data_IF_950324272645
#
_entry.id   IF_950324272645
#
_cell.length_a   1.000
_cell.length_b   1.000
_cell.length_c   1.000
_cell.angle_alpha   90.00
_cell.angle_beta   90.00
_cell.angle_gamma   90.00
#
_symmetry.space_group_name_H-M   'P 1'
#
loop_
_entity.id
_entity.type
_entity.pdbx_description
1 polymer ?
#
# COMPACT_ATOMS: atom_id res chain seq x y z
N UNK A 1 -2.46 38.05 0.90
CA UNK A 1 -3.30 38.11 0.14
C UNK A 1 -4.34 39.39 -0.21
N UNK A 2 -4.51 40.22 -0.91
CA UNK A 2 -4.86 41.43 -1.31
C UNK A 2 -4.55 42.40 -2.21
N UNK A 3 -4.79 41.91 -3.35
CA UNK A 3 -4.28 42.70 -4.49
C UNK A 3 -5.88 43.54 -4.71
N UNK A 4 -5.56 44.72 -4.46
CA UNK A 4 -6.68 45.85 -4.91
C UNK A 4 -6.06 46.49 -6.58
N UNK A 5 -8.01 46.61 -6.99
CA UNK A 5 -7.17 45.84 -8.45
C UNK A 5 -7.22 47.70 -9.15
N UNK A 6 -6.27 48.13 -10.09
CA UNK A 6 -6.40 49.37 -10.76
C UNK A 6 -7.67 49.52 -10.69
N UNK A 7 -8.01 50.36 -10.81
CA UNK A 7 -9.27 51.37 -11.04
C UNK A 7 -8.88 52.02 -12.40
N UNK A 8 -8.93 51.07 -13.51
CA UNK A 8 -8.59 51.74 -14.98
C UNK A 8 -9.48 52.94 -15.35
N UNK A 9 -8.87 54.19 -15.02
CA UNK A 9 -9.81 55.57 -15.05
C UNK A 9 -9.45 55.79 -16.26
N UNK A 10 -10.12 55.29 -17.24
CA UNK A 10 -9.83 55.71 -18.76
C UNK A 10 -10.43 57.08 -18.60
N UNK A 11 -9.59 58.28 -18.52
CA UNK A 11 -9.67 59.79 -19.05
C UNK A 11 -10.19 59.36 -20.66
N UNK A 12 -11.91 59.87 -20.82
CA UNK A 12 -12.02 60.44 -22.13
C UNK A 12 -11.41 61.12 -22.70
N UNK A 13 -10.02 61.51 -23.73
CA UNK A 13 -9.43 62.55 -24.02
C UNK A 13 -9.71 62.61 -25.46
N UNK A 14 -10.71 61.58 -26.23
CA UNK A 14 -10.66 61.52 -27.40
C UNK A 14 -12.39 62.36 -28.12
N UNK A 15 -13.06 63.64 -27.76
CA UNK A 15 -13.55 64.51 -27.83
C UNK A 15 -13.83 65.36 -28.88
N UNK A 16 -13.79 65.84 -29.82
CA UNK A 16 -14.58 66.47 -30.46
C UNK A 16 -13.41 67.30 -31.50
N UNK A 17 -13.62 67.63 -32.55
CA UNK A 17 -13.24 68.66 -33.58
C UNK A 17 -14.06 69.63 -33.92
N UNK A 18 -13.60 70.33 -33.09
CA UNK A 18 -13.71 72.07 -33.43
C UNK A 18 -14.31 72.62 -34.61
N UNK A 19 -15.58 72.71 -34.42
CA UNK A 19 -16.80 73.61 -35.56
C UNK A 19 -15.78 74.56 -36.08
N UNK A 20 -15.35 74.80 -37.55
CA UNK A 20 -15.16 76.20 -37.62
C UNK A 20 -16.52 77.13 -38.11
N UNK A 21 -16.59 78.00 -36.83
CA UNK A 21 -17.27 79.57 -36.93
C UNK A 21 -17.56 80.02 -37.99
N UNK A 22 -18.24 80.89 -38.98
CA UNK A 22 -18.39 81.57 -39.86
C UNK A 22 -18.21 82.94 -39.34
N UNK A 23 -16.96 83.35 -40.09
CA UNK A 23 -16.71 84.88 -39.89
C UNK A 23 -18.16 85.54 -40.55
N UNK A 24 -18.96 86.70 -39.51
CA UNK A 24 -19.60 87.36 -39.83
C UNK A 24 -18.88 88.41 -41.48
N UNK A 25 -19.40 88.80 -42.42
CA UNK A 25 -19.19 89.77 -43.61
C UNK A 25 -18.56 90.79 -42.98
N UNK A 26 -16.96 90.73 -42.84
CA UNK A 26 -16.27 91.62 -42.28
C UNK A 26 -16.34 93.24 -43.80
N UNK A 27 -16.35 92.84 -45.33
CA UNK A 27 -16.48 93.45 -46.14
C UNK A 27 -17.39 94.70 -46.25
N UNK A 28 -18.60 94.37 -45.24
CA UNK A 28 -20.17 95.44 -45.33
C UNK A 28 -19.42 96.40 -43.82
N UNK A 29 -19.44 95.91 -42.72
CA UNK A 29 -18.69 96.44 -42.09
C UNK A 29 -17.61 97.55 -41.84
N UNK A 30 -16.72 97.09 -42.84
CA UNK A 30 -15.61 97.68 -43.43
C UNK A 30 -15.76 99.37 -44.19
N UNK A 31 -16.61 98.86 -45.22
CA UNK A 31 -17.55 99.58 -46.19
C UNK A 31 -18.18 100.80 -45.36
N UNK A 32 -18.62 100.70 -44.24
CA UNK A 32 -19.63 101.43 -43.11
C UNK A 32 -18.37 102.45 -42.16
N UNK A 33 -17.26 101.68 -41.61
CA UNK A 33 -16.32 102.14 -41.14
C UNK A 33 -15.37 103.51 -42.08
N UNK A 34 -14.98 103.10 -43.03
CA UNK A 34 -14.38 103.69 -44.36
C UNK A 34 -15.40 104.83 -44.48
N UNK A 35 -16.74 105.00 -44.97
CA UNK A 35 -17.33 106.27 -44.49
C UNK A 35 -17.61 106.77 -43.44
N UNK A 36 -17.62 106.36 -42.38
CA UNK A 36 -17.91 106.64 -41.33
C UNK A 36 -16.27 107.78 -41.13
N UNK A 37 -15.27 107.14 -41.41
CA UNK A 37 -13.88 107.97 -41.18
C UNK A 37 -14.19 109.23 -41.82
N UNK A 38 -14.26 108.97 -43.33
CA UNK A 38 -14.39 110.39 -44.11
C UNK A 38 -15.44 111.00 -43.89
N UNK A 39 -16.52 110.96 -43.22
CA UNK A 39 -17.33 112.01 -42.44
C UNK A 39 -16.74 112.82 -41.77
N UNK A 40 -15.73 111.83 -40.90
CA UNK A 40 -15.11 112.06 -39.64
C UNK A 40 -14.24 113.50 -39.63
N UNK A 41 -13.46 113.01 -41.03
CA UNK A 41 -12.09 113.69 -41.53
C UNK A 41 -12.53 115.09 -42.32
N UNK A 42 -14.36 114.89 -43.23
CA UNK A 42 -14.56 116.00 -43.74
C UNK A 42 -15.22 116.78 -42.85
N UNK A 43 -16.09 116.44 -41.56
CA UNK A 43 -16.09 117.30 -41.00
C UNK A 43 -15.23 118.26 -39.93
N UNK A 44 -14.40 117.47 -39.66
CA UNK A 44 -13.07 118.31 -39.52
C UNK A 44 -12.17 119.11 -40.12
N UNK A 45 -12.23 118.63 -41.48
CA UNK A 45 -11.75 119.85 -42.55
C UNK A 45 -12.52 120.77 -42.55
N UNK A 46 -13.82 120.81 -42.70
CA UNK A 46 -14.84 122.05 -42.57
C UNK A 46 -14.74 122.92 -42.20
N UNK A 47 -14.89 122.30 -40.11
CA UNK A 47 -14.49 122.92 -39.53
C UNK A 47 -13.17 123.84 -39.33
N UNK A 48 -11.66 123.25 -39.64
CA UNK A 48 -10.77 123.86 -39.84
C UNK A 48 -10.83 125.36 -40.77
N UNK A 49 -11.60 124.75 -41.81
CA UNK A 49 -12.03 125.86 -42.76
C UNK A 49 -12.97 126.72 -42.39
N UNK A 50 -13.71 126.59 -41.76
CA UNK A 50 -14.51 127.68 -40.85
C UNK A 50 -13.56 128.27 -39.65
N UNK A 51 -12.72 127.67 -39.36
CA UNK A 51 -11.93 128.54 -38.50
C UNK A 51 -10.92 129.72 -39.47
N UNK A 52 -10.50 129.41 -40.00
CA UNK A 52 -9.74 130.00 -41.48
C UNK A 52 -10.57 130.64 -42.00
N UNK A 53 -11.44 130.69 -42.48
CA UNK A 53 -12.55 132.18 -42.83
C UNK A 53 -13.10 133.23 -41.74
N UNK A 54 -13.07 132.40 -40.54
CA UNK A 54 -13.14 133.67 -39.28
C UNK A 54 -11.90 134.16 -38.67
N UNK A 55 -10.74 133.81 -39.16
CA UNK A 55 -9.88 134.29 -39.23
C UNK A 55 -9.41 135.68 -40.29
N UNK A 56 -9.27 135.14 -41.52
CA UNK A 56 -9.41 135.80 -42.26
C UNK A 56 -10.81 137.34 -42.64
N UNK A 57 -11.77 136.84 -42.05
CA UNK A 57 -13.01 137.74 -42.01
C UNK A 57 -12.44 138.94 -41.25
N UNK A 58 -11.85 138.24 -39.64
CA UNK A 58 -11.55 139.32 -39.09
C UNK A 58 -10.47 140.22 -39.57
N UNK A 59 -9.55 139.62 -40.05
CA UNK A 59 -8.71 140.61 -40.76
C UNK A 59 -8.91 141.49 -41.45
N UNK A 60 -10.19 141.27 -42.19
CA UNK A 60 -10.52 142.45 -43.54
C UNK A 60 -11.71 143.53 -42.72
N UNK A 61 -12.17 143.46 -41.38
CA UNK A 61 -13.40 144.32 -40.83
C UNK A 61 -12.86 144.55 -39.75
N UNK A 62 -11.85 144.24 -38.65
CA UNK A 62 -12.02 145.35 -37.32
C UNK A 62 -10.71 144.92 -36.69
N UNK A 63 -9.76 145.73 -36.31
CA UNK A 63 -8.31 145.59 -35.50
C UNK A 63 -8.34 144.98 -34.66
N UNK A 64 -8.83 143.79 -34.17
CA UNK A 64 -8.61 142.92 -33.34
C UNK A 64 -7.30 143.18 -32.97
N UNK A 65 -6.95 143.07 -31.46
CA UNK A 65 -5.63 143.25 -31.01
C UNK A 65 -5.19 141.63 -30.87
N UNK A 66 -4.08 141.38 -30.36
CA UNK A 66 -3.03 140.31 -30.84
C UNK A 66 -3.31 138.93 -29.64
N UNK A 67 -4.68 139.78 -28.56
CA UNK A 67 -4.92 138.14 -27.36
C UNK A 67 -6.00 137.76 -28.43
N UNK A 68 -6.94 138.30 -29.24
CA UNK A 68 -8.20 137.98 -30.08
C UNK A 68 -7.11 136.81 -31.48
N UNK A 69 -6.24 136.71 -31.73
CA UNK A 69 -5.59 136.10 -33.16
C UNK A 69 -5.08 134.87 -31.77
N UNK A 70 -4.34 135.50 -30.85
CA UNK A 70 -3.88 133.88 -30.19
C UNK A 70 -4.90 132.64 -29.41
N UNK A 71 -6.22 133.80 -29.13
CA UNK A 71 -7.32 132.81 -28.24
C UNK A 71 -8.02 131.84 -29.69
N UNK A 72 -8.63 132.92 -30.59
CA UNK A 72 -8.78 131.81 -32.01
C UNK A 72 -7.48 130.66 -32.66
N UNK A 73 -6.48 130.49 -32.34
CA UNK A 73 -5.11 129.85 -32.97
C UNK A 73 -5.29 128.56 -31.69
N UNK A 74 -5.57 129.22 -30.56
CA UNK A 74 -5.58 128.12 -29.83
C UNK A 74 -6.64 127.09 -29.60
N UNK A 75 -7.78 127.53 -29.70
CA UNK A 75 -9.11 127.52 -30.06
C UNK A 75 -9.28 126.50 -31.49
N UNK A 76 -8.23 126.78 -32.22
CA UNK A 76 -8.33 125.82 -33.48
C UNK A 76 -7.46 124.32 -33.08
N UNK A 77 -6.57 124.79 -32.83
CA UNK A 77 -5.41 123.69 -32.08
C UNK A 77 -5.91 122.82 -30.95
N UNK A 78 -6.99 123.03 -30.32
CA UNK A 78 -7.64 122.47 -29.41
C UNK A 78 -8.68 121.56 -29.69
N UNK A 79 -9.58 122.30 -30.96
CA UNK A 79 -10.49 121.36 -31.96
C UNK A 79 -9.57 120.41 -32.43
N UNK A 80 -8.26 120.23 -33.38
CA UNK A 80 -7.49 119.49 -34.03
C UNK A 80 -6.60 118.42 -32.87
N UNK A 81 -6.68 118.75 -31.26
CA UNK A 81 -6.16 117.88 -30.91
C UNK A 81 -7.24 116.59 -30.70
N UNK A 82 -8.26 117.43 -30.10
CA UNK A 82 -9.56 116.34 -29.79
C UNK A 82 -10.05 115.06 -31.22
N UNK A 83 -9.91 115.55 -32.20
CA UNK A 83 -10.20 115.35 -32.98
C UNK A 83 -9.25 114.08 -33.76
N UNK A 84 -7.77 114.38 -33.35
CA UNK A 84 -7.14 113.45 -33.37
C UNK A 84 -7.14 112.20 -31.97
N UNK A 85 -7.24 112.62 -30.97
CA UNK A 85 -7.08 112.18 -29.89
C UNK A 85 -8.49 110.94 -30.10
N UNK A 86 -9.49 111.45 -30.64
CA UNK A 86 -10.54 110.86 -31.09
C UNK A 86 -10.51 109.90 -32.19
N UNK A 87 -9.86 110.00 -33.09
CA UNK A 87 -9.16 109.56 -34.28
C UNK A 87 -8.75 108.05 -33.53
N UNK A 88 -7.52 108.15 -32.41
CA UNK A 88 -6.61 106.96 -31.80
C UNK A 88 -7.25 106.62 -30.95
N UNK A 89 -8.34 106.66 -30.11
CA UNK A 89 -9.20 105.81 -29.31
C UNK A 89 -10.07 104.66 -30.04
N UNK A 90 -10.02 104.57 -30.96
CA UNK A 90 -11.01 103.54 -31.61
C UNK A 90 -9.90 101.98 -32.15
N UNK A 91 -9.38 101.29 -31.78
CA UNK A 91 -9.05 100.00 -31.98
C UNK A 91 -10.08 99.41 -33.37
N UNK A 92 -8.94 99.18 -34.56
CA UNK A 92 -9.80 98.64 -35.84
C UNK A 92 -10.38 97.33 -35.32
N UNK A 93 -11.35 96.94 -36.38
CA UNK A 93 -11.41 95.37 -36.06
C UNK A 93 -10.69 94.67 -36.31
N UNK A 94 -9.67 94.98 -37.54
CA UNK A 94 -8.28 93.84 -37.40
C UNK A 94 -7.77 93.52 -36.45
N UNK A 95 -7.67 94.77 -35.51
CA UNK A 95 -6.36 94.85 -34.53
C UNK A 95 -7.13 93.86 -33.14
N UNK A 96 -8.41 94.04 -32.68
CA UNK A 96 -9.15 93.05 -31.86
C UNK A 96 -9.08 91.44 -32.26
N UNK A 97 -9.27 90.96 -33.71
CA UNK A 97 -9.08 89.56 -34.51
C UNK A 97 -7.79 89.24 -34.14
N UNK A 98 -6.48 90.32 -34.21
CA UNK A 98 -5.30 89.53 -34.00
C UNK A 98 -4.85 89.40 -32.67
N UNK A 99 -5.83 90.41 -31.61
CA UNK A 99 -5.65 90.39 -30.43
C UNK A 99 -5.96 88.75 -29.85
N UNK A 100 -7.62 88.62 -30.54
CA UNK A 100 -8.17 86.89 -30.32
C UNK A 100 -7.32 86.12 -30.54
N UNK A 101 -6.50 86.00 -31.40
CA UNK A 101 -5.37 85.00 -32.20
C UNK A 101 -4.56 85.22 -31.58
N UNK A 102 -3.59 85.95 -30.25
CA UNK A 102 -2.55 85.99 -29.44
C UNK A 102 -3.38 85.35 -27.92
N UNK A 103 -4.20 85.81 -27.95
CA UNK A 103 -4.80 84.76 -26.57
C UNK A 103 -5.13 83.91 -26.69
N UNK A 104 -5.39 83.41 -27.80
CA UNK A 104 -5.57 81.94 -28.37
C UNK A 104 -4.32 81.24 -28.41
N UNK A 105 -3.43 81.27 -29.21
CA UNK A 105 -2.17 81.32 -28.82
C UNK A 105 -1.52 80.99 -27.67
N UNK A 106 -1.95 82.16 -27.02
CA UNK A 106 -1.78 82.37 -25.37
C UNK A 106 -2.08 81.16 -24.42
N UNK A 107 -3.24 80.81 -24.75
CA UNK A 107 -4.16 79.94 -23.80
C UNK A 107 -3.67 78.76 -24.48
N UNK A 108 -2.77 78.20 -25.79
CA UNK A 108 -2.91 77.03 -26.47
C UNK A 108 -1.03 76.95 -25.65
N UNK A 109 -0.28 77.92 -25.72
CA UNK A 109 0.61 77.67 -25.26
C UNK A 109 1.28 77.11 -23.38
N UNK A 110 0.29 77.58 -22.58
CA UNK A 110 -0.09 77.46 -21.70
C UNK A 110 -0.35 75.81 -21.18
N UNK A 111 -1.85 75.47 -22.40
CA UNK A 111 -1.75 74.15 -22.00
C UNK A 111 -0.82 73.32 -22.48
N UNK A 112 0.32 73.51 -23.29
CA UNK A 112 1.01 72.71 -23.98
C UNK A 112 2.38 72.32 -22.73
N UNK A 113 2.50 73.50 -22.20
CA UNK A 113 3.26 73.63 -20.65
C UNK A 113 2.70 72.72 -19.84
N UNK A 114 1.33 72.70 -19.53
CA UNK A 114 0.91 71.83 -18.79
C UNK A 114 0.73 70.33 -19.09
N UNK A 115 0.69 69.78 -20.16
CA UNK A 115 0.86 68.94 -21.16
C UNK A 115 2.46 68.15 -20.90
N UNK A 116 3.07 68.97 -21.09
CA UNK A 116 4.73 69.08 -21.10
C UNK A 116 5.02 68.61 -19.30
N UNK A 117 4.55 69.17 -18.16
CA UNK A 117 4.74 69.09 -17.11
C UNK A 117 4.05 67.47 -16.72
N UNK A 118 2.91 67.73 -17.17
CA UNK A 118 2.20 65.80 -17.09
C UNK A 118 3.50 64.68 -17.32
N UNK A 119 3.73 64.61 -18.99
CA UNK A 119 4.26 64.15 -19.11
C UNK A 119 5.82 63.92 -18.71
N UNK A 120 6.49 64.66 -17.99
CA UNK A 120 7.54 64.94 -17.38
C UNK A 120 7.49 63.68 -16.06
N UNK A 121 5.97 64.18 -15.33
CA UNK A 121 5.33 63.22 -14.20
C UNK A 121 5.45 61.76 -14.36
N UNK A 122 4.51 61.72 -15.75
CA UNK A 122 4.46 60.19 -16.43
C UNK A 122 5.99 59.80 -16.51
N UNK A 123 6.92 60.49 -17.00
CA UNK A 123 8.53 60.36 -17.25
C UNK A 123 9.28 59.27 -15.92
N UNK A 124 8.98 60.30 -14.96
CA UNK A 124 9.76 60.11 -13.24
C UNK A 124 9.00 58.73 -12.80
N UNK A 125 7.59 58.34 -12.86
CA UNK A 125 7.10 57.26 -12.74
C UNK A 125 7.45 56.01 -13.31
N UNK A 126 7.91 56.30 -14.41
CA UNK A 126 8.16 55.00 -15.19
C UNK A 126 9.42 55.01 -14.82
N UNK A 127 10.37 55.64 -14.26
CA UNK A 127 11.38 55.56 -13.78
C UNK A 127 11.44 54.85 -12.70
N UNK A 128 10.50 54.75 -11.53
CA UNK A 128 10.42 54.37 -10.48
C UNK A 128 9.77 53.20 -11.12
N UNK A 129 9.17 52.87 -12.04
CA UNK A 129 8.77 51.67 -11.94
C UNK A 129 9.91 50.53 -12.24
N UNK A 130 10.64 51.15 -13.59
CA UNK A 130 11.74 50.53 -13.66
C UNK A 130 13.03 49.97 -12.36
N UNK A 131 13.42 51.13 -11.74
CA UNK A 131 14.19 50.13 -10.62
C UNK A 131 13.40 49.49 -9.78
N UNK A 132 12.28 49.06 -9.58
CA UNK A 132 11.23 48.54 -8.78
C UNK A 132 11.57 47.29 -9.55
N UNK A 133 11.25 47.08 -11.10
CA UNK A 133 11.15 46.03 -11.26
C UNK A 133 12.89 45.60 -11.51
N UNK A 134 13.80 45.93 -11.96
CA UNK A 134 15.05 46.01 -12.23
C UNK A 134 15.18 45.02 -10.40
N UNK A 135 15.25 45.89 -9.46
CA UNK A 135 15.11 45.18 -8.02
C UNK A 135 14.14 43.87 -7.66
N UNK A 136 13.11 43.50 -8.69
CA UNK A 136 12.38 42.30 -8.46
C UNK A 136 13.05 41.44 -8.98
N UNK A 137 13.60 41.37 -10.32
CA UNK A 137 14.51 40.83 -11.28
C UNK A 137 15.74 40.36 -10.87
N UNK A 138 16.28 40.95 -9.97
CA UNK A 138 17.62 41.21 -8.98
C UNK A 138 17.03 39.90 -7.91
N UNK A 139 16.21 39.98 -7.33
CA UNK A 139 15.46 38.92 -6.27
C UNK A 139 15.13 37.68 -6.75
N UNK A 140 14.92 37.64 -8.55
CA UNK A 140 14.61 36.04 -8.35
C UNK A 140 15.48 35.65 -8.78
N UNK A 141 16.54 36.22 -9.53
CA UNK A 141 17.62 35.74 -9.61
C UNK A 141 18.60 34.90 -8.29
N UNK A 142 18.38 35.53 -7.44
CA UNK A 142 18.73 35.25 -5.78
C UNK A 142 17.85 33.72 -5.50
N UNK A 143 16.59 34.35 -5.47
CA UNK A 143 15.78 33.11 -5.42
C UNK A 143 16.51 31.77 -6.22
N UNK A 144 16.41 32.18 -8.08
CA UNK A 144 16.64 30.90 -8.66
C UNK A 144 18.14 30.24 -7.87
N UNK A 145 19.04 30.86 -7.50
CA UNK A 145 19.77 31.18 -7.44
C UNK A 145 20.41 29.77 -5.77
N UNK A 146 19.32 30.10 -4.85
CA UNK A 146 19.29 29.36 -3.79
C UNK A 146 18.25 27.94 -4.35
N UNK A 147 17.40 27.95 -5.05
CA UNK A 147 16.78 26.61 -5.37
C UNK A 147 17.85 25.65 -6.15
N UNK A 148 18.93 26.20 -6.74
CA UNK A 148 19.80 25.58 -7.95
C UNK A 148 20.75 24.96 -6.44
N UNK A 149 20.88 26.02 -5.34
CA UNK A 149 21.72 24.98 -4.07
C UNK A 149 21.17 24.28 -3.34
N UNK A 150 19.40 24.14 -3.41
CA UNK A 150 18.87 22.92 -2.79
C UNK A 150 18.91 22.04 -3.46
N UNK A 151 18.52 22.56 -4.69
CA UNK A 151 18.40 21.02 -5.51
C UNK A 151 20.06 20.29 -5.66
N UNK A 152 21.10 20.87 -5.44
CA UNK A 152 22.45 20.17 -5.46
C UNK A 152 22.51 19.58 -4.34
N UNK A 153 22.01 20.28 -2.84
CA UNK A 153 22.14 19.43 -1.57
C UNK A 153 21.27 18.12 -1.61
N UNK A 154 20.03 18.12 -2.37
CA UNK A 154 19.14 17.16 -2.41
C UNK A 154 19.89 16.10 -3.10
N UNK A 155 20.40 16.15 -4.70
CA UNK A 155 21.30 14.71 -5.11
C UNK A 155 22.63 14.36 -4.72
N UNK A 156 23.00 15.24 -3.39
CA UNK A 156 24.18 14.99 -2.65
C UNK A 156 23.61 14.21 -1.47
N UNK A 157 22.38 14.56 -1.09
CA UNK A 157 21.62 13.61 -0.28
C UNK A 157 21.24 11.90 -0.45
N UNK A 158 20.54 11.91 -2.04
CA UNK A 158 19.86 10.83 -2.72
C UNK A 158 21.08 10.23 -2.84
N UNK A 159 22.30 10.52 -3.27
CA UNK A 159 23.66 9.61 -3.72
C UNK A 159 24.03 9.33 -2.13
N UNK A 160 24.28 10.09 -0.70
CA UNK A 160 24.63 9.44 0.48
C UNK A 160 23.15 8.65 0.82
N UNK A 161 22.03 8.54 0.65
CA UNK A 161 20.98 7.17 0.76
C UNK A 161 21.31 6.19 0.01
N UNK A 162 21.34 6.62 -1.09
CA UNK A 162 21.78 5.39 -2.15
C UNK A 162 23.23 4.41 -1.62
N UNK A 163 24.31 5.24 -1.12
CA UNK A 163 25.57 4.54 -0.22
C UNK A 163 25.16 3.89 0.64
N UNK A 164 24.70 4.11 1.55
CA UNK A 164 24.00 3.91 2.53
C UNK A 164 22.69 2.54 2.44
N UNK A 165 21.85 2.63 1.44
CA UNK A 165 21.57 1.66 0.71
C UNK A 165 21.93 0.57 0.26
N UNK A 166 23.07 0.34 0.00
CA UNK A 166 24.50 -0.61 -0.57
C UNK A 166 24.60 -1.60 0.16
N UNK A 167 24.71 -0.98 1.66
CA UNK A 167 25.00 -2.09 2.46
C UNK A 167 23.76 -2.95 2.47
N UNK A 168 22.54 -2.52 2.75
CA UNK A 168 21.26 -3.13 2.95
C UNK A 168 21.35 -4.19 1.32
N UNK A 169 21.11 -3.97 0.06
CA UNK A 169 21.29 -4.52 -0.69
C UNK A 169 22.01 -5.52 -0.68
N UNK A 170 23.11 -5.56 -0.24
CA UNK A 170 24.48 -6.71 0.43
C UNK A 170 24.26 -7.49 1.67
N UNK A 171 23.47 -6.90 2.27
CA UNK A 171 22.68 -7.77 3.44
C UNK A 171 21.82 -8.71 2.99
N UNK A 172 20.88 -7.74 2.11
CA UNK A 172 19.59 -8.87 1.41
C UNK A 172 20.20 -9.62 0.49
N UNK A 173 21.23 -9.58 -0.63
CA UNK A 173 21.71 -10.49 -1.36
C UNK A 173 22.37 -11.37 -0.35
N UNK A 174 23.25 -11.29 1.01
CA UNK A 174 23.73 -12.26 1.53
C UNK A 174 23.04 -12.93 2.61
N UNK A 175 21.87 -12.26 3.25
CA UNK A 175 20.47 -13.01 3.90
C UNK A 175 19.49 -13.94 2.37
N UNK A 176 19.66 -13.39 1.57
CA UNK A 176 18.91 -14.49 0.38
C UNK A 176 20.03 -15.62 -0.06
N UNK A 177 21.24 -15.25 0.28
CA UNK A 177 22.60 -16.26 -0.07
C UNK A 177 22.37 -17.41 1.23
N UNK A 178 21.83 -17.18 2.31
CA UNK A 178 21.81 -17.87 3.46
C UNK A 178 20.07 -18.27 3.54
N UNK A 179 19.15 -17.41 3.49
CA UNK A 179 18.12 -18.41 2.73
C UNK A 179 18.18 -18.82 1.35
N UNK A 180 19.18 -18.64 0.69
CA UNK A 180 19.17 -19.73 -0.65
C UNK A 180 19.24 -21.33 -0.13
N UNK A 181 18.54 -21.74 -0.36
CA UNK A 181 17.34 -23.24 0.07
C UNK A 181 18.49 -24.31 0.26
N UNK A 182 19.47 -24.48 -0.14
CA UNK A 182 20.75 -25.44 -0.10
C UNK A 182 20.50 -25.73 1.79
N UNK A 183 21.22 -25.06 2.43
CA UNK A 183 21.21 -25.54 3.88
C UNK A 183 19.92 -25.88 4.69
N UNK A 184 18.82 -24.86 4.48
CA UNK A 184 17.74 -25.27 4.44
C UNK A 184 17.33 -26.63 3.89
N UNK A 185 17.11 -26.56 2.53
CA UNK A 185 17.00 -28.60 2.24
C UNK A 185 17.94 -29.56 2.41
N UNK A 186 18.93 -29.25 2.22
CA UNK A 186 20.14 -29.96 3.31
C UNK A 186 19.54 -30.71 4.76
N UNK A 187 19.14 -29.16 5.79
CA UNK A 187 18.51 -30.01 7.00
C UNK A 187 17.18 -30.45 6.66
N UNK A 188 16.65 -29.91 5.90
CA UNK A 188 15.20 -30.71 5.81
C UNK A 188 14.98 -32.19 5.57
N UNK A 189 16.00 -32.49 4.38
CA UNK A 189 16.34 -33.52 3.94
C UNK A 189 17.06 -34.41 5.39
N UNK A 190 17.79 -34.13 6.22
CA UNK A 190 18.47 -34.63 7.00
C UNK A 190 17.19 -35.20 8.44
N UNK A 191 16.66 -33.97 7.99
CA UNK A 191 15.06 -34.19 8.81
C UNK A 191 13.91 -34.74 8.54
N UNK A 192 14.10 -34.94 7.54
CA UNK A 192 12.94 -36.53 6.90
C UNK A 192 13.62 -37.60 6.81
N UNK A 193 15.03 -37.79 6.62
CA UNK A 193 16.03 -39.27 6.69
C UNK A 193 15.32 -39.50 8.59
N UNK A 194 15.90 -38.32 9.44
CA UNK A 194 15.85 -38.81 10.74
C UNK A 194 14.35 -39.00 11.24
N UNK A 195 13.02 -38.57 10.78
CA UNK A 195 11.73 -38.64 10.66
C UNK A 195 11.43 -40.01 10.36
N UNK A 196 12.27 -40.66 9.25
CA UNK A 196 11.73 -41.97 8.67
C UNK A 196 12.70 -42.86 9.24
N UNK A 197 13.88 -42.81 9.96
CA UNK A 197 14.50 -44.06 10.80
C UNK A 197 13.82 -43.95 12.61
N UNK A 198 12.86 -42.94 12.55
CA UNK A 198 12.20 -42.62 13.56
C UNK A 198 10.96 -43.78 13.75
N UNK A 199 9.74 -43.53 12.48
CA UNK A 199 9.20 -44.81 12.55
C UNK A 199 9.59 -45.75 12.31
N UNK A 200 10.80 -45.99 11.62
CA UNK A 200 11.17 -47.70 11.19
C UNK A 200 11.20 -48.34 12.71
N UNK A 201 12.39 -47.10 13.72
CA UNK A 201 12.24 -47.49 15.02
C UNK A 201 11.17 -47.72 15.96
N UNK A 202 10.58 -47.12 15.68
CA UNK A 202 8.72 -47.23 16.29
C UNK A 202 8.06 -48.66 15.26
N UNK A 203 8.20 -49.00 14.51
CA UNK A 203 7.94 -50.16 14.04
C UNK A 203 8.64 -51.59 14.58
N UNK A 204 9.98 -51.29 14.80
CA UNK A 204 10.60 -52.14 15.11
C UNK A 204 10.22 -52.62 16.85
N UNK A 205 9.97 -51.45 17.34
CA UNK A 205 9.42 -51.40 18.80
C UNK A 205 8.31 -52.20 19.11
N UNK A 206 6.88 -51.85 18.50
CA UNK A 206 5.82 -52.20 18.28
C UNK A 206 6.00 -53.84 18.09
N UNK A 207 7.30 -54.19 17.06
CA UNK A 207 7.59 -55.92 16.50
C UNK A 207 7.91 -56.48 17.82
N UNK A 208 8.91 -55.57 18.26
CA UNK A 208 9.67 -56.47 19.52
C UNK A 208 8.46 -56.33 20.82
N UNK A 209 6.98 -55.62 20.73
CA UNK A 209 6.25 -55.53 22.05
C UNK A 209 5.28 -57.01 21.61
N UNK A 210 5.05 -56.83 20.10
CA UNK A 210 4.06 -58.11 19.67
C UNK A 210 4.80 -59.52 20.11
N UNK A 211 6.27 -59.62 19.85
CA UNK A 211 6.78 -59.98 20.15
C UNK A 211 6.90 -60.86 21.57
N UNK A 212 7.35 -60.12 22.46
CA UNK A 212 7.36 -60.19 24.07
C UNK A 212 5.66 -60.33 24.47
N UNK A 213 4.73 -59.87 24.16
CA UNK A 213 3.45 -60.30 24.31
C UNK A 213 3.44 -62.38 23.70
N UNK A 214 3.76 -62.12 22.55
CA UNK A 214 3.52 -63.60 22.30
C UNK A 214 4.67 -64.41 23.45
N UNK A 215 5.57 -64.28 22.98
CA UNK A 215 6.56 -65.14 24.21
C UNK A 215 6.01 -65.45 26.01
N UNK A 216 5.60 -64.52 25.95
CA UNK A 216 4.72 -63.82 27.93
C UNK A 216 3.34 -65.29 27.40
N UNK A 217 2.63 -65.25 26.23
CA UNK A 217 1.74 -65.96 26.04
C UNK A 217 2.70 -67.33 26.27
N UNK A 218 3.14 -67.61 25.49
CA UNK A 218 3.73 -69.19 25.54
C UNK A 218 4.51 -69.20 26.78
N UNK A 219 5.36 -68.45 27.73
CA UNK A 219 5.21 -68.39 29.20
C UNK A 219 4.24 -69.23 29.85
N UNK A 220 3.45 -68.23 30.00
CA UNK A 220 1.88 -68.50 30.34
C UNK A 220 1.64 -70.18 30.07
N UNK A 221 1.39 -70.63 28.60
CA UNK A 221 0.86 -72.06 28.66
C UNK A 221 1.85 -73.20 29.09
N UNK A 222 3.39 -72.73 28.94
CA UNK A 222 4.06 -73.37 29.71
C UNK A 222 4.11 -73.43 31.14
N UNK A 223 3.84 -72.90 31.75
CA UNK A 223 3.31 -72.64 33.42
C UNK A 223 2.22 -73.46 33.66
N UNK A 224 1.25 -73.27 32.74
CA UNK A 224 0.01 -73.83 32.98
C UNK A 224 -0.07 -75.53 32.59
N UNK A 225 0.75 -75.77 31.62
CA UNK A 225 1.14 -77.10 31.15
C UNK A 225 1.65 -78.43 32.63
N UNK A 226 2.83 -77.12 32.63
CA UNK A 226 3.55 -77.50 34.15
C UNK A 226 2.95 -77.83 35.29
N UNK A 227 1.71 -76.37 35.60
CA UNK A 227 1.23 -77.47 37.16
C UNK A 227 0.11 -78.36 36.45
N UNK A 228 -0.20 -78.65 35.15
CA UNK A 228 -1.27 -79.81 34.99
C UNK A 228 -0.13 -80.96 35.05
N UNK A 229 0.88 -81.44 34.71
CA UNK A 229 1.75 -82.50 34.98
C UNK A 229 2.30 -82.69 36.48
N UNK A 230 2.48 -81.27 37.12
CA UNK A 230 2.52 -81.79 38.43
C UNK A 230 1.08 -82.19 39.38
N UNK A 231 0.07 -81.95 38.71
CA UNK A 231 -1.09 -82.35 39.51
C UNK A 231 -1.28 -83.85 39.14
N UNK A 232 -1.09 -84.02 37.35
CA UNK A 232 -0.92 -85.70 37.51
C UNK A 232 0.11 -86.54 38.03
N UNK A 233 1.14 -85.57 38.37
CA UNK A 233 2.11 -86.71 39.44
C UNK A 233 1.90 -87.13 40.64
N UNK A 234 1.17 -85.92 41.38
CA UNK A 234 0.25 -85.93 42.54
C UNK A 234 -0.62 -87.01 42.30
N UNK A 235 -1.88 -86.94 41.33
CA UNK A 235 -2.49 -87.80 41.30
C UNK A 235 -1.77 -89.36 41.33
N UNK A 236 -0.85 -89.20 40.69
CA UNK A 236 -0.15 -90.64 40.58
C UNK A 236 0.54 -91.40 41.62
N UNK A 237 0.96 -90.32 42.20
CA UNK A 237 1.47 -90.71 43.72
C UNK A 237 0.35 -91.02 45.16
N UNK A 238 -0.84 -90.26 44.67
CA UNK A 238 -1.63 -90.63 45.45
C UNK A 238 -2.56 -92.14 45.14
N UNK A 239 -2.47 -92.29 44.05
CA UNK A 239 -2.71 -93.79 43.73
C UNK A 239 -1.57 -95.32 43.92
N UNK A 240 -0.42 -94.62 43.77
CA UNK A 240 0.53 -95.25 44.77
C UNK A 240 0.50 -95.31 46.14
N UNK A 241 0.12 -94.59 46.58
CA UNK A 241 0.00 -94.65 48.07
C UNK A 241 -1.31 -95.85 48.34
N UNK A 242 -1.90 -95.74 47.60
CA UNK A 242 -3.65 -96.13 47.80
C UNK A 242 -3.08 -97.91 47.62
N UNK A 243 -2.50 -98.13 46.61
CA UNK A 243 -2.08 -99.76 46.07
C UNK A 243 -1.06 -99.94 47.13
N UNK A 244 -0.55 -99.22 47.46
CA UNK A 244 0.62 -99.53 49.17
C UNK A 244 -0.33 -99.80 49.70
N UNK A 245 -1.51 -98.77 50.40
CA UNK A 245 -2.36 -99.89 51.28
C UNK A 245 -2.87 -101.26 51.37
N UNK A 246 -3.70 -101.16 49.96
CA UNK A 246 -4.59 -102.00 49.55
C UNK A 246 -3.25 -103.44 49.23
N UNK A 247 -2.21 -103.45 49.10
CA UNK A 247 -1.52 -104.63 49.28
C UNK A 247 -0.84 -104.95 50.48
N UNK A 248 -0.87 -104.17 51.50
CA UNK A 248 -0.53 -104.60 52.99
C UNK A 248 -1.85 -104.76 53.29
N UNK A 249 -2.73 -104.50 53.00
CA UNK A 249 -4.31 -105.41 53.24
C UNK A 249 -4.59 -106.52 53.10
N UNK A 250 -4.27 -106.83 52.17
CA UNK A 250 -4.19 -108.14 51.41
C UNK A 250 -2.94 -109.10 51.91
N UNK A 251 -2.03 -108.07 52.04
CA UNK A 251 -0.69 -109.60 52.77
C UNK A 251 -1.20 -109.89 54.74
N UNK A 252 -1.80 -108.90 54.99
CA UNK A 252 -2.19 -109.06 56.23
C UNK A 252 -3.45 -109.99 56.39
N UNK A 253 -4.69 -109.65 55.17
CA UNK A 253 -5.48 -111.05 55.32
C UNK A 253 -4.96 -112.65 54.72
N UNK A 254 -4.58 -112.63 54.15
CA UNK A 254 -3.33 -113.38 53.55
C UNK A 254 -2.81 -114.23 54.61
N UNK A 255 -2.02 -113.53 55.68
CA UNK A 255 -1.68 -113.73 56.93
C UNK A 255 -2.38 -114.78 57.95
N UNK A 256 -3.75 -113.67 57.98
CA UNK A 256 -5.10 -114.07 58.84
C UNK A 256 -5.68 -115.27 58.15
N UNK A 257 -5.83 -115.45 56.94
CA UNK A 257 -6.71 -116.92 56.47
C UNK A 257 -5.20 -118.02 56.48
N UNK A 258 -4.23 -117.79 56.42
CA UNK A 258 -2.85 -118.47 56.68
C UNK A 258 -2.94 -119.37 58.28
N UNK A 259 -3.25 -117.83 59.10
CA UNK A 259 -3.51 -118.38 60.70
C UNK A 259 -4.43 -119.37 60.88
N UNK A 260 -5.95 -119.36 60.10
CA UNK A 260 -6.89 -119.36 60.41
C UNK A 260 -7.16 -121.05 59.99
N UNK A 261 -6.38 -121.21 58.44
CA UNK A 261 -6.07 -122.50 57.90
C UNK A 261 -5.17 -123.08 58.97
N UNK A 262 -4.00 -122.97 59.39
CA UNK A 262 -3.63 -123.34 60.85
C UNK A 262 -4.33 -123.55 61.44
N UNK A 263 -5.06 -122.84 62.15
CA UNK A 263 -6.22 -123.57 63.57
C UNK A 263 -6.71 -124.24 62.74
N UNK A 264 -7.54 -124.46 62.11
CA UNK A 264 -8.42 -125.14 61.15
C UNK A 264 -7.62 -126.89 61.21
N UNK A 265 -6.95 -126.38 60.97
CA UNK A 265 -5.66 -127.88 60.74
C UNK A 265 -5.55 -128.75 62.02
N UNK A 266 -5.15 -127.60 62.93
CA UNK A 266 -5.62 -128.15 64.77
C UNK A 266 -6.42 -128.74 64.70
N UNK A 267 -7.57 -127.60 64.64
CA UNK A 267 -8.97 -128.27 65.25
C UNK A 267 -9.05 -129.65 64.40
N UNK A 268 -9.02 -129.90 63.23
CA UNK A 268 -8.99 -131.03 62.81
C UNK A 268 -8.59 -132.10 63.42
N UNK A 269 -6.98 -131.64 63.64
CA UNK A 269 -6.32 -132.71 64.44
C UNK A 269 -6.49 -133.10 65.51
N UNK A 270 -7.52 -132.47 66.96
CA UNK A 270 -7.85 -132.58 67.86
C UNK A 270 -9.26 -133.40 67.74
N UNK A 271 -10.36 -133.05 66.41
CA UNK A 271 -11.36 -133.37 66.20
C UNK A 271 -11.01 -135.22 65.84
N UNK A 272 -10.05 -135.08 64.97
CA UNK A 272 -9.47 -136.38 64.34
C UNK A 272 -9.03 -137.09 65.94
N UNK A 273 -8.25 -136.78 66.39
CA UNK A 273 -8.18 -137.39 67.88
C UNK A 273 -9.49 -137.37 68.65
N UNK A 274 -10.51 -136.57 68.63
CA UNK A 274 -11.69 -137.31 69.58
C UNK A 274 -12.86 -137.81 69.04
N UNK A 275 -12.75 -138.27 67.49
CA UNK A 275 -13.25 -138.94 66.91
C UNK A 275 -12.85 -140.33 66.33
N UNK A 276 -11.47 -140.68 67.24
CA UNK A 276 -11.25 -142.29 67.15
C UNK A 276 -12.02 -142.71 67.45
N UNK A 277 -13.76 -142.98 67.11
CA UNK A 277 -14.35 -144.03 67.18
C UNK A 277 -14.32 -145.01 66.21
N UNK A 278 -13.98 -145.84 65.58
CA UNK A 278 -14.24 -146.79 64.29
C UNK A 278 -15.41 -146.74 63.63
N UNK A 279 -15.64 -145.78 62.64
CA UNK A 279 -16.38 -145.70 61.50
C UNK A 279 -16.61 -146.93 60.53
N UNK A 280 -17.82 -147.63 60.23
CA UNK A 280 -17.97 -148.61 59.56
C UNK A 280 -17.47 -148.72 58.15
N UNK A 281 -17.02 -149.50 56.79
CA UNK A 281 -16.65 -149.42 56.24
C UNK A 281 -17.48 -149.09 55.09
N UNK A 282 -17.51 -147.51 54.14
CA UNK A 282 -18.08 -146.84 53.22
C UNK A 282 -18.07 -147.55 51.84
N UNK A 283 -18.90 -148.12 51.03
CA UNK A 283 -19.32 -149.04 50.19
C UNK A 283 -17.91 -148.12 49.22
N UNK A 284 -17.95 -148.62 47.73
CA UNK A 284 -16.82 -147.73 46.79
C UNK A 284 -17.61 -147.24 45.89
N UNK A 285 -17.10 -145.22 45.77
CA UNK A 285 -18.02 -144.41 44.88
C UNK A 285 -17.68 -145.38 43.60
N UNK A 286 -18.41 -145.26 42.56
CA UNK A 286 -18.17 -145.39 41.14
C UNK A 286 -17.63 -144.14 40.43
N UNK A 287 -16.61 -144.83 39.72
CA UNK A 287 -15.71 -143.45 38.65
C UNK A 287 -16.31 -142.50 38.49
N UNK A 288 -15.89 -141.59 38.45
CA UNK A 288 -16.60 -140.05 37.52
C UNK A 288 -15.99 -140.05 36.34
N UNK A 289 -16.44 -139.81 35.10
CA UNK A 289 -15.92 -139.70 33.96
C UNK A 289 -14.80 -138.27 33.86
N UNK A 290 -13.84 -138.73 32.71
CA UNK A 290 -12.75 -137.57 32.54
C UNK A 290 -12.73 -136.49 31.75
N UNK A 291 -12.14 -135.44 31.94
CA UNK A 291 -12.19 -134.22 31.86
C UNK A 291 -12.33 -133.90 30.35
N UNK A 292 -12.97 -132.56 30.03
CA UNK A 292 -12.95 -131.97 28.45
C UNK A 292 -11.58 -131.59 28.80
N UNK A 293 -10.98 -131.58 27.15
CA UNK A 293 -9.36 -130.52 27.02
C UNK A 293 -9.89 -129.41 27.36
N UNK A 294 -8.45 -128.69 27.48
CA UNK A 294 -8.44 -127.26 27.17
C UNK A 294 -8.48 -126.85 26.09
N UNK A 295 -9.29 -125.44 25.91
CA UNK A 295 -8.92 -124.68 24.38
C UNK A 295 -7.74 -124.09 24.33
N UNK A 296 -7.14 -123.94 23.23
CA UNK A 296 -5.49 -123.29 22.97
C UNK A 296 -5.52 -122.10 23.11
N UNK A 297 -4.49 -121.46 22.94
CA UNK A 297 -3.83 -120.16 22.91
C UNK A 297 -3.75 -119.68 21.95
N UNK A 298 -4.47 -118.24 21.90
CA UNK A 298 -4.81 -117.74 20.09
C UNK A 298 -3.36 -116.77 20.27
N UNK A 299 -3.23 -115.90 19.04
CA UNK A 299 -1.38 -115.57 18.97
C UNK A 299 -1.00 -114.04 19.62
N UNK A 300 0.09 -113.57 19.10
CA UNK A 300 0.49 -112.31 19.34
C UNK A 300 0.70 -111.45 17.96
N UNK A 301 -0.16 -110.18 18.24
CA UNK A 301 0.69 -108.67 17.81
C UNK A 301 0.90 -108.40 16.44
N UNK A 302 0.30 -107.56 15.32
CA UNK A 302 1.16 -106.94 15.23
C UNK A 302 1.39 -105.29 15.50
N UNK A 303 2.29 -104.63 15.48
CA UNK A 303 2.18 -103.47 15.46
C UNK A 303 1.92 -102.14 14.33
N UNK A 304 1.48 -100.71 14.95
CA UNK A 304 0.95 -100.24 14.29
C UNK A 304 1.94 -99.65 13.44
N UNK A 305 1.33 -98.97 11.91
CA UNK A 305 1.26 -98.45 11.19
C UNK A 305 1.56 -96.76 11.58
N UNK A 306 2.74 -96.30 10.86
CA UNK A 306 3.58 -94.71 11.27
C UNK A 306 2.26 -93.59 10.25
N UNK A 307 2.01 -92.77 10.97
CA UNK A 307 0.61 -91.29 10.51
C UNK A 307 1.81 -90.89 8.85
N UNK A 308 1.33 -90.34 7.81
CA UNK A 308 1.49 -89.62 6.76
C UNK A 308 1.95 -88.00 7.41
N UNK A 309 2.79 -87.94 6.48
CA UNK A 309 2.88 -86.01 6.71
C UNK A 309 1.98 -85.39 5.95
N UNK A 310 1.74 -83.85 6.31
CA UNK A 310 1.26 -82.98 5.42
C UNK A 310 1.63 -82.85 4.34
N UNK A 311 1.13 -82.49 3.36
CA UNK A 311 0.91 -81.48 2.03
C UNK A 311 1.31 -80.23 3.08
N UNK A 312 2.26 -79.49 1.68
CA UNK A 312 2.40 -77.99 1.80
C UNK A 312 1.78 -77.38 0.94
N UNK A 313 1.32 -76.48 1.30
CA UNK A 313 0.55 -75.05 0.53
C UNK A 313 1.24 -74.40 -0.73
N UNK A 314 0.28 -74.13 -1.41
CA UNK A 314 0.75 -73.53 -2.75
C UNK A 314 1.05 -72.30 -2.07
N UNK A 315 2.08 -71.41 -3.03
CA UNK A 315 2.74 -70.08 -2.80
C UNK A 315 1.57 -69.06 -4.13
N UNK A 316 0.98 -67.79 -3.69
CA UNK A 316 0.15 -66.86 -4.30
C UNK A 316 0.49 -65.82 -4.96
N UNK A 317 0.04 -65.79 -6.23
CA UNK A 317 0.82 -64.75 -7.54
C UNK A 317 1.09 -63.45 -7.10
N UNK A 318 2.32 -62.91 -7.77
CA UNK A 318 2.73 -61.77 -7.56
C UNK A 318 1.60 -60.57 -8.29
N UNK A 319 1.24 -59.62 -8.13
CA UNK A 319 0.37 -58.54 -8.46
C UNK A 319 1.59 -57.86 -9.69
N UNK A 320 0.64 -57.33 -10.98
CA UNK A 320 1.16 -56.34 -12.12
C UNK A 320 1.98 -54.75 -11.30
N UNK A 321 3.24 -54.58 -12.23
CA UNK A 321 3.46 -53.02 -11.83
C UNK A 321 2.53 -52.02 -12.75
N UNK A 322 2.66 -50.87 -12.13
CA UNK A 322 1.87 -50.11 -12.52
C UNK A 322 2.43 -49.22 -14.12
N UNK A 323 2.28 -48.66 -15.13
CA UNK A 323 2.36 -48.21 -16.19
C UNK A 323 2.50 -47.03 -16.83
N UNK A 324 4.04 -45.97 -16.84
CA UNK A 324 3.90 -44.84 -16.93
C UNK A 324 3.27 -44.23 -18.40
N UNK A 325 2.37 -43.37 -18.17
CA UNK A 325 1.64 -42.23 -18.80
C UNK A 325 2.56 -41.43 -18.82
N UNK A 326 3.64 -41.12 -19.38
CA UNK A 326 3.84 -39.30 -19.89
C UNK A 326 3.38 -39.07 -21.26
N UNK A 327 2.57 -38.08 -21.12
CA UNK A 327 2.32 -37.44 -22.07
C UNK A 327 1.70 -36.31 -21.87
N UNK A 328 2.72 -34.85 -22.36
CA UNK A 328 2.58 -33.78 -23.13
C UNK A 328 1.57 -32.79 -22.59
N UNK A 329 2.18 -31.62 -21.66
CA UNK A 329 1.76 -30.31 -22.28
C UNK A 329 2.78 -29.10 -22.45
N UNK A 330 3.78 -28.99 -23.00
CA UNK A 330 4.49 -28.09 -24.02
C UNK A 330 2.95 -27.45 -24.48
N UNK A 331 2.65 -26.37 -24.03
CA UNK A 331 2.35 -24.93 -25.23
C UNK A 331 2.14 -23.68 -24.59
N UNK A 332 2.49 -22.63 -24.60
CA UNK A 332 2.15 -20.83 -25.17
C UNK A 332 2.14 -20.03 -23.51
N UNK A 333 3.10 -19.42 -23.31
CA UNK A 333 3.70 -18.23 -24.21
C UNK A 333 2.26 -16.75 -24.29
N UNK A 334 3.22 -15.72 -24.16
CA UNK A 334 2.68 -14.34 -24.41
C UNK A 334 1.93 -14.08 -22.88
N UNK A 335 2.12 -12.59 -21.89
CA UNK A 335 2.61 -11.69 -22.48
C UNK A 335 3.00 -10.66 -21.08
#
# INVERSE_FOLDING_TARGET
MTVNPLRTQASSILTAPVKATPLPDSRKLSIVQIVLTAVKILAATALFVISCFGIFGCLLSIPLGIGGAIGLTCAALACFVIVLMSLWASPSAKEKAYQKQIDIFAAENERLKSNLSDLEKALSSLGEVSVDLDAHVKSSEDLVTQCKHILSEFNTLKLEMQEQLRPAASLIGSLSKLLSQEDIAKLTDELQDLKNKVLQTQANVILANDLLQQTQGQVQQQQQLLNQLQEQVQALEHQKQQLQQVVSQLQQAAQQAGEAQNNLIAGLGAAIQQAAAPAAPAAPAAPAAPAAPAAPAAPAAPAAPAAPAAPAAPAAPADPAPENNDDNNDDNAYS
#
